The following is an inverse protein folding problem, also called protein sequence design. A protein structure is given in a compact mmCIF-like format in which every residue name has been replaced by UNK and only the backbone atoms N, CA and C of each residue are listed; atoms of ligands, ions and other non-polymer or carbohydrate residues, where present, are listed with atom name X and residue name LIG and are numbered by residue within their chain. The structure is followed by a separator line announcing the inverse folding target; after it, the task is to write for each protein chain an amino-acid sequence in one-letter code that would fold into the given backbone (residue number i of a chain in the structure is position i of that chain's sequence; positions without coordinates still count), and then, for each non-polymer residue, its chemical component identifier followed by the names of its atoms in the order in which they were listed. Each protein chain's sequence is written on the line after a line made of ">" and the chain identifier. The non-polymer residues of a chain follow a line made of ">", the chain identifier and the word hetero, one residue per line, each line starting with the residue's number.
data_IF_015359697641
#
_entry.id   IF_015359697641
#
_cell.length_a   1.000
_cell.length_b   1.000
_cell.length_c   1.000
_cell.angle_alpha   90.00
_cell.angle_beta   90.00
_cell.angle_gamma   90.00
#
_symmetry.space_group_name_H-M   'P 1'
#
loop_
_entity.id
_entity.type
_entity.pdbx_description
1 polymer ?
#
# COMPACT_ATOMS: atom_id res chain seq x y z
N UNK A 1 -5.41 10.82 13.36
CA UNK A 1 -4.91 10.37 11.86
C UNK A 1 -6.00 10.03 11.17
N UNK A 2 -5.90 10.72 10.28
CA UNK A 2 -7.43 11.33 8.61
C UNK A 2 -7.61 10.56 8.01
N UNK A 3 -5.86 9.75 7.45
CA UNK A 3 -6.00 9.22 6.08
C UNK A 3 -6.56 7.46 6.49
N UNK A 4 -6.79 7.26 7.60
CA UNK A 4 -6.72 5.18 7.69
C UNK A 4 -8.68 5.39 8.18
N UNK A 5 -9.53 4.91 7.38
CA UNK A 5 -10.62 5.01 7.69
C UNK A 5 -11.14 3.53 8.16
N UNK A 6 -10.94 2.81 9.10
CA UNK A 6 -11.13 1.62 9.78
C UNK A 6 -12.13 1.14 9.54
N UNK A 7 -13.48 1.84 9.56
CA UNK A 7 -15.29 1.13 9.15
C UNK A 7 -15.18 0.46 8.11
N UNK A 8 -14.51 1.33 6.95
CA UNK A 8 -14.21 1.06 5.71
C UNK A 8 -13.31 0.06 5.08
N UNK A 9 -12.26 -0.37 6.05
CA UNK A 9 -10.88 -0.91 5.92
C UNK A 9 -10.04 -0.22 4.70
N UNK A 10 -10.18 1.30 4.60
CA UNK A 10 -9.76 2.05 3.22
C UNK A 10 -8.38 2.61 4.25
N UNK A 11 -7.42 3.41 3.49
CA UNK A 11 -6.24 3.68 3.53
C UNK A 11 -6.42 4.73 2.29
N UNK A 12 -5.98 5.96 2.30
CA UNK A 12 -6.05 7.13 1.62
C UNK A 12 -4.15 7.67 1.63
N UNK A 13 -4.05 7.54 0.13
CA UNK A 13 -2.33 7.67 0.11
C UNK A 13 -2.33 8.74 -0.28
N UNK A 14 -1.32 10.15 0.29
CA UNK A 14 -1.56 11.06 -0.13
C UNK A 14 0.17 10.66 -0.92
N UNK A 15 0.54 11.79 -2.46
CA UNK A 15 1.31 11.99 -2.84
C UNK A 15 2.37 13.19 -3.61
N UNK A 16 3.00 13.82 -3.24
CA UNK A 16 3.04 15.22 -3.81
C UNK A 16 2.90 14.68 -5.23
N UNK A 17 2.46 15.92 -5.93
CA UNK A 17 2.01 15.36 -7.48
C UNK A 17 1.35 14.52 -8.01
N UNK A 18 0.92 14.08 -7.15
CA UNK A 18 0.40 12.65 -7.57
C UNK A 18 -1.57 12.95 -7.29
N UNK A 19 -2.76 12.16 -8.08
CA UNK A 19 -3.99 11.96 -7.69
C UNK A 19 -3.55 11.72 -6.31
N UNK A 20 -4.77 11.54 -5.22
CA UNK A 20 -5.02 11.06 -3.88
C UNK A 20 -5.59 9.81 -4.54
N UNK A 21 -5.04 7.91 -3.99
CA UNK A 21 -5.71 7.34 -4.15
C UNK A 21 -5.77 6.82 -2.85
N UNK A 22 -7.29 6.14 -3.17
CA UNK A 22 -8.06 5.18 -1.71
C UNK A 22 -7.75 3.34 -2.15
N UNK A 23 -6.83 2.92 -1.05
CA UNK A 23 -6.56 1.60 -0.92
C UNK A 23 -7.27 1.00 -0.15
N UNK A 24 -7.71 -0.02 -0.49
CA UNK A 24 -8.72 -1.30 0.43
C UNK A 24 -7.88 -2.48 1.29
N UNK A 25 -7.79 -2.34 2.29
CA UNK A 25 -6.81 -2.93 3.20
C UNK A 25 -7.68 -4.41 3.54
N UNK A 26 -6.91 -5.47 2.83
CA UNK A 26 -7.63 -6.93 2.84
C UNK A 26 -7.60 -7.18 4.58
N UNK A 27 -8.26 -7.85 4.50
CA UNK A 27 -8.63 -8.21 6.71
C UNK A 27 -7.23 -8.54 7.26
N UNK A 28 -6.41 -8.93 7.20
CA UNK A 28 -4.95 -9.36 7.44
C UNK A 28 -4.15 -7.98 7.68
N UNK A 29 -4.24 -7.22 6.66
CA UNK A 29 -3.70 -5.74 6.67
C UNK A 29 -4.49 -5.04 7.80
N UNK A 30 -5.65 -5.57 7.86
CA UNK A 30 -6.55 -4.34 8.54
C UNK A 30 -6.10 -4.60 10.09
N UNK A 31 -6.17 -6.07 10.18
CA UNK A 31 -6.14 -6.65 11.67
C UNK A 31 -4.61 -6.08 12.34
N UNK A 32 -3.73 -6.26 11.28
CA UNK A 32 -1.79 -5.61 12.01
C UNK A 32 -2.20 -4.45 11.78
N UNK A 33 -2.86 -3.52 11.16
CA UNK A 33 -3.19 -1.88 10.81
C UNK A 33 -3.51 -1.82 12.40
N UNK A 34 -4.77 -2.25 12.73
CA UNK A 34 -5.26 -2.14 14.09
C UNK A 34 -4.47 -2.38 15.39
N UNK A 35 -3.80 -3.11 15.29
CA UNK A 35 -2.97 -3.81 16.72
C UNK A 35 -1.50 -2.71 16.49
N UNK A 36 -1.10 -2.36 15.13
CA UNK A 36 -0.16 -1.12 15.35
C UNK A 36 -0.55 0.13 16.20
N UNK A 37 -1.88 0.64 15.45
CA UNK A 37 -2.37 1.78 16.28
C UNK A 37 -2.90 1.79 17.81
N UNK A 38 -3.10 0.60 18.40
CA UNK A 38 -3.22 0.39 19.40
C UNK A 38 -1.62 0.65 20.21
N UNK A 39 -0.96 -0.26 19.96
CA UNK A 39 0.72 0.01 20.58
C UNK A 39 1.04 1.07 19.94
N UNK A 40 0.37 2.19 19.34
CA UNK A 40 1.53 3.60 19.24
C UNK A 40 0.80 4.41 19.74
N UNK A 41 -0.91 3.65 20.03
CA UNK A 41 -1.04 4.83 21.35
C UNK A 41 -0.38 4.94 22.80
N UNK A 42 -0.57 3.03 22.79
CA UNK A 42 0.29 2.67 24.24
C UNK A 42 1.48 3.81 24.43
N UNK A 43 2.41 3.56 23.32
CA UNK A 43 3.78 3.98 23.77
C UNK A 43 3.98 5.08 23.39
N UNK A 44 3.42 5.97 23.02
CA UNK A 44 3.31 7.27 22.62
C UNK A 44 1.99 8.23 22.57
N UNK A 45 1.24 7.98 23.78
CA UNK A 45 -0.21 8.51 24.82
C UNK A 45 -0.03 10.14 24.06
N UNK A 46 0.68 10.92 24.14
CA UNK A 46 0.50 12.33 24.00
C UNK A 46 1.11 12.77 22.17
N UNK A 47 1.11 11.42 21.26
CA UNK A 47 1.86 11.67 20.27
C UNK A 47 0.66 12.32 19.24
N UNK A 48 0.48 13.47 18.65
CA UNK A 48 0.26 14.34 17.54
C UNK A 48 0.52 13.52 16.34
N UNK A 49 1.60 12.81 16.16
CA UNK A 49 2.03 13.06 14.89
C UNK A 49 1.18 12.33 13.75
N UNK A 50 0.51 13.11 12.71
CA UNK A 50 0.11 12.71 11.54
C UNK A 50 0.29 11.45 10.83
N UNK A 51 1.39 11.17 10.37
CA UNK A 51 1.86 10.63 10.15
C UNK A 51 1.35 8.13 10.47
N UNK A 52 0.89 7.98 9.66
CA UNK A 52 0.50 6.76 10.45
C UNK A 52 1.44 5.52 11.15
N UNK A 53 2.98 5.32 10.23
CA UNK A 53 4.44 4.82 10.73
C UNK A 53 4.99 5.86 11.26
N UNK A 54 5.51 5.71 12.69
CA UNK A 54 6.51 6.64 13.15
C UNK A 54 7.53 5.45 13.72
N UNK A 55 8.47 6.57 14.16
CA UNK A 55 9.95 5.36 14.58
C UNK A 55 9.93 5.77 16.41
N UNK A 56 10.49 5.77 16.72
CA UNK A 56 11.14 6.27 18.55
C UNK A 56 11.78 7.39 18.56
N UNK A 57 12.33 7.93 17.22
CA UNK A 57 12.78 9.31 16.71
C UNK A 57 11.65 10.28 16.51
N UNK A 58 11.09 9.88 15.64
CA UNK A 58 10.08 10.52 15.07
C UNK A 58 8.57 10.64 15.60
N UNK A 59 8.33 9.98 16.44
CA UNK A 59 7.56 9.85 17.27
C UNK A 59 7.45 11.04 18.38
N UNK A 60 8.40 11.02 18.72
CA UNK A 60 8.98 12.54 19.90
C UNK A 60 9.28 13.60 19.24
N UNK A 61 9.44 13.70 18.27
CA UNK A 61 9.84 14.95 17.54
C UNK A 61 9.07 16.08 16.99
N UNK A 62 8.74 17.24 18.11
CA UNK A 62 8.14 18.28 17.59
C UNK A 62 7.47 18.54 16.31
N UNK A 63 8.67 18.92 15.31
CA UNK A 63 8.92 18.69 13.58
C UNK A 63 8.07 17.68 13.03
N UNK A 64 7.62 16.80 13.55
CA UNK A 64 6.86 15.53 13.11
C UNK A 64 7.32 15.22 11.62
N UNK A 65 8.86 14.90 11.71
CA UNK A 65 9.45 14.37 10.26
C UNK A 65 8.62 12.95 10.08
N UNK A 66 8.58 12.95 9.07
CA UNK A 66 8.27 11.34 8.07
C UNK A 66 9.82 10.90 8.66
N UNK A 67 9.19 9.71 8.21
CA UNK A 67 10.24 8.32 8.77
C UNK A 67 10.76 7.99 7.68
N UNK A 68 12.38 8.09 7.88
CA UNK A 68 13.49 7.79 7.29
C UNK A 68 12.80 6.34 5.69
N UNK A 69 13.66 6.79 4.80
CA UNK A 69 13.35 5.49 4.04
C UNK A 69 14.10 4.16 4.34
N UNK A 70 15.43 4.23 5.58
CA UNK A 70 15.58 3.31 5.82
C UNK A 70 15.32 2.37 7.01
N UNK A 71 14.37 3.36 8.06
CA UNK A 71 13.24 2.58 8.93
C UNK A 71 12.42 1.85 8.02
N UNK A 72 11.74 1.64 6.93
CA UNK A 72 10.77 0.83 5.92
C UNK A 72 11.76 0.05 5.66
N UNK A 73 12.65 0.27 5.29
CA UNK A 73 13.56 -0.83 4.59
C UNK A 73 13.92 -1.65 5.24
N UNK A 74 14.44 -1.52 6.49
CA UNK A 74 15.19 -2.58 7.54
C UNK A 74 14.03 -3.84 7.75
N UNK A 75 13.25 -3.64 8.11
CA UNK A 75 12.14 -4.98 7.78
C UNK A 75 12.30 -5.97 6.83
N UNK A 76 12.43 -5.27 5.55
CA UNK A 76 12.39 -6.27 4.37
C UNK A 76 13.90 -6.98 4.24
N UNK A 77 14.86 -6.25 4.18
CA UNK A 77 16.09 -6.63 4.96
C UNK A 77 16.51 -8.26 5.44
N UNK A 78 15.92 -7.43 7.16
CA UNK A 78 15.62 -8.74 7.91
C UNK A 78 14.97 -10.00 7.56
N UNK A 79 14.32 -9.63 6.79
CA UNK A 79 12.85 -10.93 6.14
C UNK A 79 13.82 -11.32 5.22
N UNK A 80 14.61 -10.84 4.30
CA UNK A 80 15.89 -11.86 3.15
C UNK A 80 14.76 -11.17 1.87
N UNK A 81 13.55 -10.22 2.35
CA UNK A 81 12.59 -10.08 1.19
C UNK A 81 12.90 -8.87 0.30
N UNK A 82 13.00 -8.93 -0.65
CA UNK A 82 12.85 -7.65 -1.86
C UNK A 82 11.50 -6.98 -2.20
N UNK A 83 11.44 -5.98 -1.65
CA UNK A 83 10.29 -5.31 -2.34
C UNK A 83 9.59 -5.37 -3.64
N UNK A 84 10.78 -5.89 -4.47
CA UNK A 84 10.15 -5.89 -5.93
C UNK A 84 9.10 -7.66 -5.87
N UNK A 85 9.68 -8.70 -4.81
CA UNK A 85 9.14 -10.22 -4.41
C UNK A 85 7.68 -9.75 -4.06
N UNK A 86 7.25 -8.58 -3.26
CA UNK A 86 6.05 -8.36 -3.23
C UNK A 86 5.55 -7.63 -4.27
N UNK A 87 6.07 -7.00 -5.40
CA UNK A 87 5.44 -7.04 -6.75
C UNK A 87 5.07 -7.73 -7.65
N UNK A 88 6.02 -9.09 -7.38
CA UNK A 88 6.09 -10.45 -7.89
C UNK A 88 4.19 -10.34 -7.76
N UNK A 89 3.68 -10.82 -6.40
CA UNK A 89 2.14 -10.97 -6.05
C UNK A 89 1.40 -9.95 -6.42
N UNK A 90 1.12 -8.65 -7.28
CA UNK A 90 0.56 -8.02 -8.04
C UNK A 90 0.94 -8.79 -9.89
N UNK A 91 2.09 -9.12 -10.05
CA UNK A 91 1.79 -9.96 -10.95
C UNK A 91 0.89 -11.61 -11.06
N UNK A 92 1.22 -12.14 -10.00
CA UNK A 92 0.51 -13.44 -9.28
C UNK A 92 -0.86 -13.04 -9.47
N UNK A 93 -1.39 -12.07 -8.86
CA UNK A 93 -2.57 -12.06 -9.08
C UNK A 93 -3.18 -11.25 -10.25
N UNK A 94 -2.47 -10.70 -11.33
CA UNK A 94 -3.12 -10.37 -11.98
C UNK A 94 -3.02 -11.51 -13.20
N UNK A 95 -2.13 -13.05 -12.64
CA UNK A 95 -2.40 -14.65 -13.45
C UNK A 95 -3.36 -14.73 -12.95
N UNK A 96 -3.80 -14.92 -11.79
CA UNK A 96 -5.02 -15.59 -11.21
C UNK A 96 -6.60 -14.65 -11.67
N UNK A 97 -6.42 -13.77 -11.64
CA UNK A 97 -7.58 -12.97 -11.64
C UNK A 97 -8.33 -12.10 -13.42
N UNK A 98 -7.24 -12.11 -14.19
CA UNK A 98 -7.03 -10.86 -15.21
C UNK A 98 -8.02 -9.65 -15.45
N UNK A 99 -8.05 -9.45 -13.59
CA UNK A 99 -8.97 -7.97 -13.14
C UNK A 99 -8.04 -7.03 -12.82
N UNK A 100 -8.21 -5.99 -13.55
CA UNK A 100 -7.27 -4.89 -13.48
C UNK A 100 -7.90 -3.71 -12.28
N UNK A 101 -9.54 -3.97 -12.59
CA UNK A 101 -10.29 -2.96 -11.78
C UNK A 101 -9.38 -3.74 -10.17
N UNK A 102 -9.48 -5.30 -10.27
CA UNK A 102 -9.12 -5.53 -9.12
C UNK A 102 -7.26 -5.10 -8.24
N UNK A 103 -6.74 -5.58 -9.16
CA UNK A 103 -5.66 -4.96 -8.80
C UNK A 103 -5.50 -3.29 -8.42
N UNK A 104 -6.04 -2.66 -9.41
CA UNK A 104 -6.09 -0.93 -8.99
C UNK A 104 -6.60 -1.24 -7.35
N UNK A 105 -8.22 -1.98 -7.15
CA UNK A 105 -8.40 -1.71 -5.53
C UNK A 105 -7.28 -2.27 -4.60
N UNK A 106 -6.71 -3.77 -4.53
CA UNK A 106 -5.97 -4.22 -3.65
C UNK A 106 -4.66 -3.62 -3.61
N UNK A 107 -3.78 -3.46 -4.80
CA UNK A 107 -2.51 -2.70 -4.55
C UNK A 107 -2.46 -1.28 -4.72
N UNK A 108 -3.22 -0.30 -5.05
CA UNK A 108 -3.71 0.85 -5.10
C UNK A 108 -2.57 1.60 -6.62
N UNK A 109 -2.72 0.24 -7.39
CA UNK A 109 -1.95 0.81 -8.87
C UNK A 109 -2.68 1.48 -9.88
N UNK A 110 -2.03 2.59 -10.89
CA UNK A 110 -3.42 2.96 -11.33
C UNK A 110 -3.35 2.10 -12.92
N UNK A 111 -4.45 2.66 -13.38
CA UNK A 111 -5.11 2.15 -14.83
C UNK A 111 -4.21 1.34 -15.38
N UNK A 112 -3.61 2.78 -16.11
CA UNK A 112 -2.55 2.12 -16.81
C UNK A 112 -1.07 0.82 -16.22
N UNK A 113 -1.18 0.98 -15.02
CA UNK A 113 -0.17 -0.07 -14.24
C UNK A 113 -1.10 -1.47 -14.35
N UNK A 114 -2.36 -1.53 -13.42
CA UNK A 114 -2.90 -2.53 -13.71
C UNK A 114 -3.20 -3.46 -15.40
N UNK A 115 -3.61 -2.70 -16.29
CA UNK A 115 -3.41 -2.87 -17.23
C UNK A 115 -2.66 -3.86 -17.92
N UNK A 116 -1.07 -2.82 -18.09
CA UNK A 116 -0.25 -3.40 -18.49
C UNK A 116 0.24 -4.60 -17.84
N UNK A 117 -0.22 -4.66 -16.53
CA UNK A 117 0.10 -6.16 -15.34
C UNK A 117 -0.71 -7.16 -16.22
N UNK A 118 -1.94 -7.33 -16.33
CA UNK A 118 -3.09 -8.31 -16.74
C UNK A 118 -2.87 -8.38 -18.60
N UNK A 119 -2.19 -7.26 -19.23
CA UNK A 119 -2.07 -7.68 -20.60
C UNK A 119 -0.63 -8.40 -20.59
N UNK A 120 0.85 -8.67 -19.84
CA UNK A 120 1.67 -9.12 -19.65
C UNK A 120 1.20 -10.51 -18.98
N UNK A 121 0.38 -10.77 -18.19
CA UNK A 121 -0.08 -12.06 -17.51
C UNK A 121 -0.83 -13.19 -18.34
N UNK A 122 -1.65 -12.18 -19.23
CA UNK A 122 -2.64 -12.88 -20.17
C UNK A 122 -2.41 -12.40 -21.91
N UNK A 123 -1.37 -12.86 -22.30
CA UNK A 123 -1.35 -12.30 -23.53
C UNK A 123 -1.97 -12.58 -24.48
N UNK A 124 -2.86 -13.85 -24.39
CA UNK A 124 -3.48 -14.13 -25.39
C UNK A 124 -4.92 -13.60 -25.41
N UNK A 125 -5.07 -12.63 -24.17
CA UNK A 125 -6.44 -12.04 -23.76
C UNK A 125 -6.24 -10.58 -24.68
N UNK A 126 -5.09 -10.35 -25.31
CA UNK A 126 -5.27 -9.34 -26.54
C UNK A 126 -6.63 -8.66 -26.61
N UNK A 127 -7.22 -7.88 -26.51
CA UNK A 127 -8.49 -7.22 -27.32
C UNK A 127 -7.89 -7.24 -28.69
N UNK A 128 -8.08 -8.17 -29.63
CA UNK A 128 -8.41 -7.42 -30.90
C UNK A 128 -8.71 -6.24 -31.48
N UNK A 129 -7.80 -5.34 -31.63
CA UNK A 129 -8.11 -3.83 -31.96
C UNK A 129 -9.46 -4.32 -33.60
N UNK A 130 -10.69 -4.37 -33.30
CA UNK A 130 -11.05 -4.16 -33.99
C UNK A 130 -11.34 -4.91 -35.64
N UNK A 131 -11.51 -6.03 -35.94
CA UNK A 131 -11.46 -6.13 -37.43
C UNK A 131 -13.19 -5.39 -38.06
N UNK A 132 -12.39 -4.02 -38.55
CA UNK A 132 -12.99 -3.35 -39.31
C UNK A 132 -13.50 -3.85 -40.99
#
# INVERSE_FOLDING_TARGET
>A
MEDLDQARGQLRVRRPGRLDHVVYLEELTMTLMTAWIIDRVQRWPDGTHPYLIVSNQSAVDDLHPQVSQEVIRTPFQRASISPDKLRNRLFDEARETADPVRLMRVFGVCSATATRYVAAAHPDKKIDPIQA
#
